data_IF_405725161069
#
_entry.id   IF_405725161069
#
_cell.length_a   1.000
_cell.length_b   1.000
_cell.length_c   1.000
_cell.angle_alpha   90.00
_cell.angle_beta   90.00
_cell.angle_gamma   90.00
#
_symmetry.space_group_name_H-M   'P 1'
#
loop_
_entity.id
_entity.type
_entity.pdbx_description
1 polymer ?
#
# COMPACT_ATOMS: atom_id res chain seq x y z
N UNK A 1 -46.22 40.12 3.50
CA UNK A 1 -46.04 38.70 2.79
C UNK A 1 -44.83 38.68 3.41
N UNK A 2 -44.71 37.63 4.05
CA UNK A 2 -43.16 36.91 4.50
C UNK A 2 -43.26 35.38 3.86
N UNK A 3 -42.40 35.12 2.64
CA UNK A 3 -42.07 33.33 2.64
C UNK A 3 -41.16 33.21 3.07
N UNK A 4 -41.16 32.09 4.33
CA UNK A 4 -39.87 31.42 4.74
C UNK A 4 -39.66 30.50 4.06
N UNK A 5 -38.20 30.33 3.70
CA UNK A 5 -37.80 29.67 2.64
C UNK A 5 -37.36 28.46 3.90
N UNK A 6 -38.27 27.16 4.16
CA UNK A 6 -38.18 25.90 4.77
C UNK A 6 -36.89 25.42 4.64
N UNK A 7 -36.42 24.88 5.06
CA UNK A 7 -35.02 23.86 5.12
C UNK A 7 -35.83 22.48 3.95
N UNK A 8 -34.89 22.23 3.49
CA UNK A 8 -35.60 20.90 2.32
C UNK A 8 -35.82 19.81 3.15
N UNK A 9 -37.49 18.96 3.33
CA UNK A 9 -37.37 18.09 4.19
C UNK A 9 -36.11 16.84 3.43
N UNK A 10 -35.60 16.38 4.62
CA UNK A 10 -34.24 15.75 4.13
C UNK A 10 -34.98 13.81 4.52
N UNK A 11 -36.55 13.98 4.99
CA UNK A 11 -36.98 12.33 4.38
C UNK A 11 -37.71 12.51 3.18
N UNK A 12 -38.12 13.67 2.60
CA UNK A 12 -38.56 13.25 1.01
C UNK A 12 -37.52 13.65 0.20
N UNK A 13 -36.28 13.88 0.32
CA UNK A 13 -35.19 13.72 -0.16
C UNK A 13 -34.56 12.22 -0.33
N UNK A 14 -34.44 11.40 0.51
CA UNK A 14 -33.80 10.12 0.61
C UNK A 14 -35.14 9.31 0.59
N UNK A 15 -36.26 9.68 0.59
CA UNK A 15 -37.01 8.77 -0.51
C UNK A 15 -36.88 8.63 -1.87
N UNK A 16 -37.33 9.93 -2.10
CA UNK A 16 -36.53 10.20 -3.59
C UNK A 16 -35.56 9.44 -4.75
N UNK A 17 -34.20 9.60 -3.71
CA UNK A 17 -33.00 9.12 -3.89
C UNK A 17 -33.01 7.80 -3.88
N UNK A 18 -33.74 7.08 -3.20
CA UNK A 18 -34.02 5.35 -3.26
C UNK A 18 -35.26 5.03 -4.61
N UNK A 19 -35.89 6.06 -4.41
CA UNK A 19 -37.09 5.21 -5.91
C UNK A 19 -35.57 5.93 -7.12
N UNK A 20 -34.92 6.93 -7.25
CA UNK A 20 -34.25 7.19 -8.02
C UNK A 20 -33.14 5.97 -8.31
N UNK A 21 -32.40 5.44 -7.40
CA UNK A 21 -31.20 4.54 -7.88
C UNK A 21 -32.03 2.81 -7.27
N UNK A 22 -33.58 2.87 -7.20
CA UNK A 22 -33.89 1.40 -6.98
C UNK A 22 -33.89 0.79 -5.83
N UNK A 23 -34.56 0.83 -4.93
CA UNK A 23 -34.44 0.07 -3.66
C UNK A 23 -33.76 -1.39 -4.12
N UNK A 24 -33.34 -1.49 -3.63
CA UNK A 24 -32.27 -3.29 -3.85
C UNK A 24 -33.35 -4.11 -2.90
N UNK A 25 -34.48 -4.19 -3.26
CA UNK A 25 -35.00 -5.59 -2.85
C UNK A 25 -34.40 -6.56 -2.40
N UNK A 26 -33.44 -7.59 -2.09
CA UNK A 26 -32.57 -8.63 -2.26
C UNK A 26 -33.32 -9.54 -2.48
N UNK A 27 -34.47 -9.64 -3.32
CA UNK A 27 -35.30 -10.98 -3.85
C UNK A 27 -35.69 -10.96 -5.55
N UNK A 28 -35.16 -11.35 -6.27
CA UNK A 28 -35.70 -12.19 -7.54
C UNK A 28 -34.99 -11.15 -8.65
N UNK A 29 -33.65 -10.84 -8.44
CA UNK A 29 -33.30 -10.59 -10.48
C UNK A 29 -32.63 -11.89 -11.14
N UNK A 30 -33.24 -12.39 -11.66
CA UNK A 30 -32.45 -13.19 -13.15
C UNK A 30 -31.69 -12.54 -13.63
N UNK A 31 -30.14 -12.04 -13.05
CA UNK A 31 -29.14 -11.80 -13.97
C UNK A 31 -28.66 -13.11 -14.58
N UNK A 32 -29.54 -13.14 -15.79
CA UNK A 32 -28.57 -14.56 -16.82
C UNK A 32 -26.69 -13.86 -17.30
N UNK A 33 -26.09 -13.79 -16.35
CA UNK A 33 -24.62 -13.76 -16.37
C UNK A 33 -23.90 -15.67 -17.02
N UNK A 34 -24.24 -15.77 -18.62
CA UNK A 34 -23.76 -16.74 -18.91
C UNK A 34 -22.35 -17.31 -18.09
N UNK A 35 -23.02 -18.34 -17.35
CA UNK A 35 -21.43 -19.24 -16.77
C UNK A 35 -21.06 -20.13 -17.36
N UNK A 36 -19.79 -20.10 -18.31
CA UNK A 36 -19.38 -20.80 -19.24
C UNK A 36 -18.93 -22.16 -17.94
N UNK A 37 -18.97 -23.46 -18.91
CA UNK A 37 -18.88 -24.64 -18.17
C UNK A 37 -17.52 -24.80 -17.48
N UNK A 38 -16.69 -23.80 -16.69
CA UNK A 38 -15.37 -24.24 -15.92
C UNK A 38 -15.72 -23.60 -14.52
N UNK A 39 -16.43 -23.35 -13.77
CA UNK A 39 -16.25 -23.27 -12.52
C UNK A 39 -16.54 -24.46 -11.62
N UNK A 40 -15.77 -25.32 -11.49
CA UNK A 40 -15.73 -26.25 -10.61
C UNK A 40 -14.59 -26.23 -9.49
N UNK A 41 -14.99 -25.95 -8.12
CA UNK A 41 -13.50 -25.83 -7.20
C UNK A 41 -13.28 -24.70 -6.69
N UNK A 42 -13.72 -23.63 -5.90
CA UNK A 42 -12.78 -22.84 -5.31
C UNK A 42 -11.97 -23.32 -4.01
N UNK A 43 -10.84 -23.37 -4.39
CA UNK A 43 -10.51 -23.70 -2.73
C UNK A 43 -9.91 -22.05 -1.97
N UNK A 44 -9.98 -22.24 -0.65
CA UNK A 44 -9.78 -21.43 0.03
C UNK A 44 -8.58 -19.81 -0.16
N UNK A 45 -9.33 -18.78 -0.40
CA UNK A 45 -8.03 -17.83 -0.51
C UNK A 45 -8.49 -16.93 -1.98
N UNK A 46 -9.04 -17.54 -3.08
CA UNK A 46 -9.35 -16.30 -4.34
C UNK A 46 -9.98 -15.30 -3.77
N UNK A 47 -9.72 -13.92 -4.22
CA UNK A 47 -10.22 -12.50 -4.24
C UNK A 47 -11.45 -13.11 -5.54
N UNK A 48 -12.88 -13.11 -5.04
CA UNK A 48 -14.05 -13.48 -5.30
C UNK A 48 -13.89 -12.45 -6.96
N UNK A 49 -12.83 -11.94 -7.95
CA UNK A 49 -13.21 -11.22 -9.39
C UNK A 49 -11.68 -11.87 -9.88
N UNK A 50 -10.62 -12.27 -9.23
CA UNK A 50 -9.41 -12.91 -9.10
C UNK A 50 -9.35 -14.89 -10.02
N UNK A 51 -9.16 -14.45 -11.22
CA UNK A 51 -9.32 -16.08 -11.92
C UNK A 51 -8.47 -16.60 -11.58
N UNK A 52 -8.55 -18.11 -10.63
CA UNK A 52 -7.37 -18.66 -10.49
C UNK A 52 -6.16 -19.21 -11.72
N UNK A 53 -6.63 -19.60 -12.44
CA UNK A 53 -5.76 -19.66 -13.54
C UNK A 53 -5.27 -21.79 -13.41
N UNK A 54 -6.17 -22.13 -12.53
CA UNK A 54 -6.15 -23.78 -12.13
C UNK A 54 -5.73 -24.74 -13.41
N UNK A 55 -6.78 -24.35 -14.35
CA UNK A 55 -6.49 -24.90 -15.59
C UNK A 55 -5.48 -24.76 -16.21
N UNK A 56 -4.66 -23.70 -16.03
CA UNK A 56 -3.82 -23.37 -17.06
C UNK A 56 -2.43 -22.95 -16.27
N UNK A 57 -1.79 -24.22 -15.90
CA UNK A 57 -0.44 -24.13 -15.10
C UNK A 57 0.46 -22.84 -15.69
N UNK A 58 0.74 -22.96 -16.93
CA UNK A 58 2.11 -21.76 -17.41
C UNK A 58 1.11 -20.75 -17.87
N UNK A 59 0.27 -20.30 -17.47
CA UNK A 59 -0.57 -19.07 -17.07
C UNK A 59 -0.12 -18.72 -15.88
N UNK A 60 -0.04 -19.53 -14.72
CA UNK A 60 -0.91 -19.08 -13.27
C UNK A 60 0.73 -18.65 -13.37
N UNK A 61 2.10 -19.58 -13.70
CA UNK A 61 3.18 -19.65 -13.62
C UNK A 61 3.93 -17.64 -14.08
N UNK A 62 3.10 -17.46 -15.31
CA UNK A 62 3.50 -16.50 -15.93
C UNK A 62 2.75 -15.41 -15.09
N UNK A 63 1.75 -15.03 -14.37
CA UNK A 63 0.76 -14.58 -13.73
C UNK A 63 1.97 -14.11 -12.04
N UNK A 64 2.53 -15.21 -11.69
CA UNK A 64 3.18 -15.08 -10.43
C UNK A 64 4.53 -14.39 -10.64
N UNK A 65 5.35 -14.11 -12.15
CA UNK A 65 6.98 -14.16 -12.39
C UNK A 65 6.37 -12.66 -12.46
N UNK A 66 5.56 -12.38 -13.30
CA UNK A 66 4.35 -11.06 -13.87
C UNK A 66 4.52 -10.34 -11.72
N UNK A 67 3.94 -10.73 -11.22
CA UNK A 67 3.28 -9.94 -10.06
C UNK A 67 5.05 -10.17 -8.80
N UNK A 68 5.83 -10.92 -9.32
CA UNK A 68 6.87 -10.86 -8.17
C UNK A 68 8.19 -9.92 -8.88
N UNK A 69 7.82 -9.85 -10.48
CA UNK A 69 8.66 -8.78 -10.88
C UNK A 69 8.32 -7.07 -10.75
N UNK A 70 6.67 -7.34 -10.24
CA UNK A 70 5.59 -5.79 -10.44
C UNK A 70 6.19 -5.28 -8.96
N UNK A 71 6.01 -6.58 -7.69
CA UNK A 71 6.53 -6.25 -6.45
C UNK A 71 8.29 -5.81 -6.55
N UNK A 72 8.82 -6.06 -7.54
CA UNK A 72 10.40 -6.13 -6.81
C UNK A 72 10.46 -4.76 -7.44
N UNK A 73 10.08 -4.16 -8.47
CA UNK A 73 10.08 -2.74 -8.77
C UNK A 73 8.97 -1.63 -8.10
N UNK A 74 8.67 -2.26 -7.28
CA UNK A 74 7.81 -0.78 -6.62
C UNK A 74 8.24 -1.17 -5.22
N UNK A 75 8.97 -1.84 -4.37
CA UNK A 75 9.71 -2.28 -3.21
C UNK A 75 10.89 -1.85 -3.04
N UNK A 76 11.91 -1.99 -4.07
CA UNK A 76 13.11 -2.31 -4.37
C UNK A 76 13.64 -1.32 -5.41
N UNK A 77 13.18 -0.78 -6.30
CA UNK A 77 13.94 0.02 -7.31
C UNK A 77 14.14 1.57 -7.04
N UNK A 78 15.84 1.30 -6.85
CA UNK A 78 16.43 2.75 -6.22
C UNK A 78 16.41 2.99 -4.96
N UNK A 79 16.07 2.01 -3.79
CA UNK A 79 16.61 1.88 -2.84
C UNK A 79 17.95 1.70 -2.80
N UNK A 80 19.10 2.07 -1.83
CA UNK A 80 19.90 1.78 -1.72
C UNK A 80 20.21 1.67 -0.02
N UNK A 81 20.84 0.45 0.63
CA UNK A 81 21.58 0.13 1.95
C UNK A 81 22.04 1.50 2.80
N UNK A 82 21.90 2.07 3.81
CA UNK A 82 22.20 2.62 4.49
C UNK A 82 22.45 2.40 5.83
N UNK A 83 23.35 2.41 6.50
CA UNK A 83 23.67 1.69 8.01
C UNK A 83 23.76 3.19 9.05
N UNK A 84 22.76 3.05 10.13
CA UNK A 84 22.76 3.55 11.16
C UNK A 84 23.91 4.02 11.55
N UNK A 85 24.61 4.80 11.66
CA UNK A 85 26.21 5.32 12.05
C UNK A 85 25.82 5.18 13.81
N UNK A 86 24.94 5.30 14.51
CA UNK A 86 24.90 5.01 16.32
C UNK A 86 24.22 3.67 16.40
N UNK A 87 23.20 3.21 15.58
CA UNK A 87 22.94 1.89 16.15
C UNK A 87 23.35 0.31 14.99
N UNK A 88 24.38 1.12 13.90
CA UNK A 88 24.20 -0.27 13.29
C UNK A 88 23.21 -0.95 12.03
N UNK A 89 21.92 -0.33 12.61
CA UNK A 89 20.39 -1.03 11.44
C UNK A 89 20.55 -0.03 10.53
N UNK A 90 20.47 -1.77 9.73
CA UNK A 90 20.91 -1.33 8.23
C UNK A 90 19.41 -1.07 7.65
N UNK A 91 19.20 -0.03 6.40
CA UNK A 91 17.48 0.09 6.23
C UNK A 91 18.01 0.81 4.82
N UNK A 92 16.84 0.35 3.52
CA UNK A 92 16.65 0.99 2.03
C UNK A 92 16.32 1.91 2.20
N UNK A 93 16.91 2.57 1.69
CA UNK A 93 16.65 4.64 1.78
C UNK A 93 16.39 4.49 0.17
N UNK A 94 15.35 5.68 -0.32
CA UNK A 94 15.30 6.05 -1.19
C UNK A 94 14.80 8.25 -1.54
N UNK A 95 16.27 8.96 -1.53
CA UNK A 95 15.41 9.93 -1.40
C UNK A 95 14.76 10.44 -2.90
N UNK A 96 13.50 11.05 -2.90
CA UNK A 96 12.40 11.17 -3.91
C UNK A 96 12.95 12.72 -4.11
N UNK A 97 12.85 13.33 -3.31
CA UNK A 97 13.30 14.72 -3.22
C UNK A 97 13.52 15.80 -1.64
N UNK A 98 14.37 16.82 -1.95
CA UNK A 98 14.96 17.68 -0.70
C UNK A 98 14.41 17.36 0.27
N UNK A 99 13.08 17.10 0.53
CA UNK A 99 12.41 17.18 1.70
C UNK A 99 11.89 15.88 1.80
N UNK A 100 11.37 15.05 0.55
CA UNK A 100 11.00 13.77 1.15
C UNK A 100 11.93 12.53 0.56
N UNK A 101 12.13 11.83 1.55
CA UNK A 101 12.93 10.81 2.26
C UNK A 101 11.91 9.18 2.04
N UNK A 102 11.70 8.06 0.97
CA UNK A 102 11.49 6.90 1.53
C UNK A 102 12.29 6.24 2.57
N UNK A 103 12.19 5.81 3.73
CA UNK A 103 12.61 4.75 4.30
C UNK A 103 12.00 3.43 4.75
N UNK A 104 12.36 1.92 4.21
CA UNK A 104 11.74 1.15 4.30
C UNK A 104 12.85 0.64 5.67
N UNK A 105 12.18 -0.09 6.28
CA UNK A 105 12.40 -0.74 8.02
C UNK A 105 12.22 -2.16 7.64
N UNK A 106 13.17 -2.87 8.09
CA UNK A 106 12.70 -4.58 7.67
C UNK A 106 12.82 -4.80 9.31
N UNK A 107 12.31 -6.40 9.82
CA UNK A 107 12.42 -6.82 11.10
C UNK A 107 13.51 -6.18 11.78
N UNK A 108 14.58 -6.41 11.03
CA UNK A 108 16.25 -7.04 11.76
C UNK A 108 16.71 -5.75 12.48
N UNK A 109 16.70 -4.61 11.05
CA UNK A 109 16.65 -2.95 11.80
C UNK A 109 16.17 -2.64 12.46
N UNK A 110 14.83 -3.09 12.95
CA UNK A 110 13.87 -2.10 14.31
C UNK A 110 14.39 -3.17 15.34
N UNK A 111 15.04 -4.43 15.26
CA UNK A 111 15.20 -4.96 16.46
C UNK A 111 16.47 -4.23 17.00
N UNK A 112 17.77 -3.83 16.21
CA UNK A 112 18.81 -3.65 16.22
C UNK A 112 18.01 -1.87 16.74
N UNK A 113 17.83 -1.12 16.54
CA UNK A 113 17.26 -0.03 16.76
C UNK A 113 17.87 0.45 18.03
N UNK A 114 18.41 1.09 18.32
CA UNK A 114 18.57 1.36 19.86
C UNK A 114 17.44 2.36 20.39
N UNK A 115 17.36 3.33 19.71
CA UNK A 115 16.24 4.45 19.59
C UNK A 115 14.74 3.76 20.31
N UNK A 116 14.97 2.63 19.22
CA UNK A 116 12.84 1.55 19.26
C UNK A 116 13.15 0.76 20.15
N UNK A 117 14.50 0.18 20.60
CA UNK A 117 14.79 -0.87 22.06
C UNK A 117 14.69 0.10 23.31
N UNK A 118 14.53 1.38 23.43
CA UNK A 118 14.38 2.33 24.46
C UNK A 118 12.77 2.33 24.74
N UNK A 119 12.40 2.97 23.21
CA UNK A 119 10.87 3.40 23.34
C UNK A 119 10.21 2.14 23.70
N UNK A 120 10.36 0.92 23.60
CA UNK A 120 9.39 -0.42 24.17
C UNK A 120 9.64 -0.67 25.31
N UNK A 121 11.20 0.16 25.93
CA UNK A 121 11.66 -0.58 27.58
C UNK A 121 10.46 0.66 27.87
N UNK A 122 10.38 1.74 27.44
CA UNK A 122 9.26 2.97 28.68
C UNK A 122 7.75 2.36 28.29
N UNK A 123 7.46 1.68 27.45
CA UNK A 123 5.88 0.97 27.02
C UNK A 123 5.22 1.77 26.28
N UNK A 124 6.56 2.95 25.54
CA UNK A 124 5.67 3.47 24.34
C UNK A 124 5.21 2.45 23.39
N UNK A 125 3.50 2.58 22.94
CA UNK A 125 3.06 1.28 22.34
C UNK A 125 2.88 1.99 20.66
N UNK A 126 3.15 3.50 20.61
CA UNK A 126 3.02 4.21 19.34
C UNK A 126 4.22 4.14 18.84
N UNK A 127 4.82 3.05 17.47
CA UNK A 127 5.38 3.05 16.97
C UNK A 127 6.09 4.23 16.46
N UNK A 128 7.73 4.64 16.92
CA UNK A 128 8.42 5.82 16.34
C UNK A 128 8.57 6.06 14.92
N UNK A 129 8.08 7.21 14.18
CA UNK A 129 7.97 7.04 13.01
C UNK A 129 9.61 7.21 12.32
N UNK A 130 10.99 7.48 12.99
CA UNK A 130 11.60 6.90 12.14
C UNK A 130 12.81 7.42 14.15
N UNK A 131 14.13 6.95 13.34
CA UNK A 131 15.08 7.09 14.13
C UNK A 131 15.40 8.49 13.74
N UNK A 132 16.42 9.53 14.93
CA UNK A 132 16.35 11.02 14.33
C UNK A 132 18.25 10.43 14.06
N UNK A 133 18.78 9.48 14.89
CA UNK A 133 19.89 9.29 14.22
C UNK A 133 20.54 8.79 12.74
N UNK A 134 19.32 8.17 12.71
CA UNK A 134 19.25 8.00 11.05
C UNK A 134 19.37 8.66 10.32
N UNK A 135 18.63 10.16 10.30
CA UNK A 135 18.50 11.27 9.82
C UNK A 135 19.46 11.48 9.14
N UNK A 136 20.74 11.98 10.27
CA UNK A 136 21.88 12.14 10.02
C UNK A 136 22.92 11.42 9.66
N UNK A 137 22.53 10.20 9.94
CA UNK A 137 23.60 9.29 8.82
C UNK A 137 22.96 8.91 7.38
N UNK A 138 21.87 9.82 7.38
CA UNK A 138 21.09 9.65 5.57
C UNK A 138 22.07 10.99 4.99
N UNK A 139 21.32 11.98 5.78
CA UNK A 139 22.53 13.55 4.75
C UNK A 139 23.95 13.08 5.09
N UNK A 140 24.43 12.22 5.64
CA UNK A 140 26.28 11.75 5.68
C UNK A 140 26.56 11.31 4.40
N UNK A 141 25.27 10.04 4.33
CA UNK A 141 25.56 8.95 3.04
C UNK A 141 25.28 9.77 1.79
N UNK A 142 24.65 11.06 1.49
CA UNK A 142 24.34 11.88 0.34
C UNK A 142 25.46 12.59 0.44
N UNK A 143 26.11 13.11 1.50
CA UNK A 143 27.22 14.47 1.31
C UNK A 143 28.78 13.52 1.02
N UNK A 144 28.92 12.16 1.18
CA UNK A 144 29.87 11.11 0.98
C UNK A 144 29.60 10.70 -0.83
N UNK A 145 28.82 10.34 -0.88
CA UNK A 145 27.90 9.94 -2.26
C UNK A 145 27.75 8.72 -2.21
N UNK A 146 27.51 8.25 -1.41
CA UNK A 146 26.93 6.65 -0.94
C UNK A 146 25.37 6.42 -1.56
N UNK A 147 25.05 8.09 -1.28
CA UNK A 147 23.57 7.58 -1.46
C UNK A 147 23.05 9.30 -2.07
N UNK A 148 22.43 8.58 -3.31
CA UNK A 148 21.87 9.98 -4.58
C UNK A 148 20.64 10.87 -3.47
N UNK A 149 21.63 12.13 -3.83
CA UNK A 149 20.28 12.86 -3.71
C UNK A 149 18.97 13.30 -4.04
N UNK A 150 19.13 12.94 -5.14
CA UNK A 150 17.26 12.60 -5.80
C UNK A 150 17.65 11.41 -6.48
N UNK A 151 17.17 10.37 -6.23
CA UNK A 151 16.90 8.89 -7.03
C UNK A 151 16.43 9.04 -8.66
N UNK A 152 17.19 8.60 -9.42
CA UNK A 152 17.07 8.41 -10.85
C UNK A 152 16.35 7.37 -11.71
N UNK A 153 15.84 6.33 -10.28
CA UNK A 153 15.17 5.54 -10.53
C UNK A 153 13.60 5.96 -10.53
N UNK A 154 13.46 5.11 -12.01
CA UNK A 154 11.83 5.50 -13.01
C UNK A 154 10.98 5.43 -11.73
N UNK A 155 9.88 6.23 -11.49
CA UNK A 155 8.35 6.09 -10.40
C UNK A 155 7.94 4.58 -11.41
N UNK A 156 7.83 3.90 -10.04
CA UNK A 156 6.56 2.81 -10.31
C UNK A 156 5.10 3.41 -11.14
N UNK A 157 5.27 2.54 -12.83
CA UNK A 157 4.10 3.51 -13.68
C UNK A 157 4.23 3.16 -15.22
N UNK A 158 5.26 3.99 -15.01
CA UNK A 158 5.75 4.36 -16.53
C UNK A 158 6.34 3.68 -17.56
N UNK A 159 5.48 2.40 -17.25
CA UNK A 159 6.26 1.28 -18.41
C UNK A 159 5.28 0.93 -19.25
#
# INVERSE_FOLDING_TARGET
MSSGKGTPDVDGLARSMVLLHGGHDDDEHDHHHGHGPDDGDAPAGSWSKAPSFASDPARAAAVRAATAADRDRYLTSGLAPVDCRFCHATVEVKKLGPEYTAVQWNSEAVQRCAVFAEARADGQRAPMRACPRLSDSIKHAIAEGCLEAVSSAPSPGDG
#
